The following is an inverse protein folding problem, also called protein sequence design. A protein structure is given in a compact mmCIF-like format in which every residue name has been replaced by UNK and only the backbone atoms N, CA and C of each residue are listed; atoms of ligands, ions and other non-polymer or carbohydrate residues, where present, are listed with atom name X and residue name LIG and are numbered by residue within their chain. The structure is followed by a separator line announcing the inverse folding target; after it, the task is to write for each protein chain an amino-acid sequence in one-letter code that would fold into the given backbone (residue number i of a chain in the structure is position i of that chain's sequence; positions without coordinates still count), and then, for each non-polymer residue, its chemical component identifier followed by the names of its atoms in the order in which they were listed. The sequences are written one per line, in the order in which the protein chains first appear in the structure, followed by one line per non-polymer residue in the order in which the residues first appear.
data_IF_504745133930
#
_entry.id   IF_504745133930
#
_cell.length_a   1.000
_cell.length_b   1.000
_cell.length_c   1.000
_cell.angle_alpha   90.00
_cell.angle_beta   90.00
_cell.angle_gamma   90.00
#
_symmetry.space_group_name_H-M   'P 1'
#
loop_
_entity.id
_entity.type
_entity.pdbx_description
1 polymer ?
#
# COMPACT_ATOMS: atom_id res chain seq x y z
N UNK A 1 -15.47 -29.12 -27.39
CA UNK A 1 -16.70 -29.45 -28.35
C UNK A 1 -16.51 -28.21 -28.30
N UNK A 2 -15.51 -27.56 -29.63
CA UNK A 2 -14.75 -26.38 -29.51
C UNK A 2 -15.35 -25.93 -31.12
N UNK A 3 -16.56 -25.34 -30.68
CA UNK A 3 -17.38 -24.11 -31.72
C UNK A 3 -18.55 -23.52 -31.45
N UNK A 4 -18.49 -23.04 -30.33
CA UNK A 4 -19.62 -22.03 -29.56
C UNK A 4 -19.60 -20.77 -30.04
N UNK A 5 -18.18 -20.01 -30.05
CA UNK A 5 -17.60 -18.93 -30.32
C UNK A 5 -17.93 -18.54 -31.64
N UNK A 6 -17.88 -19.55 -32.91
CA UNK A 6 -18.24 -18.83 -34.48
C UNK A 6 -19.86 -18.88 -34.45
N UNK A 7 -20.47 -19.65 -33.62
CA UNK A 7 -22.24 -19.42 -34.09
C UNK A 7 -22.78 -17.91 -33.35
N UNK A 8 -22.35 -17.23 -32.44
CA UNK A 8 -22.92 -16.32 -32.05
C UNK A 8 -22.05 -14.38 -32.73
N UNK A 9 -23.10 -13.76 -32.55
CA UNK A 9 -22.74 -12.66 -33.32
C UNK A 9 -21.83 -12.03 -32.17
N UNK A 10 -21.01 -11.50 -32.54
CA UNK A 10 -20.26 -10.46 -31.83
C UNK A 10 -20.63 -9.62 -30.69
N UNK A 11 -21.89 -8.90 -31.19
CA UNK A 11 -22.83 -8.19 -29.99
C UNK A 11 -23.57 -9.07 -29.11
N UNK A 12 -23.75 -10.42 -29.52
CA UNK A 12 -24.21 -11.45 -28.55
C UNK A 12 -22.92 -11.80 -27.67
N UNK A 13 -21.68 -11.78 -28.04
CA UNK A 13 -20.80 -12.44 -27.02
C UNK A 13 -20.28 -10.75 -26.50
N UNK A 14 -20.11 -9.72 -26.54
CA UNK A 14 -20.47 -8.31 -25.91
C UNK A 14 -21.29 -7.97 -24.86
N UNK A 15 -22.45 -8.90 -25.13
CA UNK A 15 -23.47 -8.71 -24.25
C UNK A 15 -23.32 -9.47 -23.22
N UNK A 16 -22.89 -11.24 -23.08
CA UNK A 16 -22.16 -11.96 -22.54
C UNK A 16 -21.54 -11.68 -21.76
N UNK A 17 -20.44 -11.19 -22.10
CA UNK A 17 -19.17 -10.68 -21.24
C UNK A 17 -19.72 -9.43 -20.18
N UNK A 18 -20.48 -8.90 -20.43
CA UNK A 18 -20.62 -7.41 -19.93
C UNK A 18 -21.85 -8.49 -18.83
N UNK A 19 -22.48 -8.79 -18.50
CA UNK A 19 -23.54 -9.65 -18.14
C UNK A 19 -22.64 -10.90 -17.04
N UNK A 20 -21.54 -11.47 -17.16
CA UNK A 20 -20.33 -11.74 -16.99
C UNK A 20 -19.83 -11.24 -15.72
N UNK A 21 -19.36 -10.06 -16.15
CA UNK A 21 -18.49 -8.94 -15.18
C UNK A 21 -19.90 -8.36 -14.03
N UNK A 22 -20.89 -7.89 -14.99
CA UNK A 22 -22.03 -7.98 -13.89
C UNK A 22 -22.51 -8.33 -12.66
N UNK A 23 -22.20 -10.15 -12.97
CA UNK A 23 -22.54 -11.26 -11.83
C UNK A 23 -21.47 -11.33 -11.04
N UNK A 24 -20.13 -11.01 -11.53
CA UNK A 24 -18.79 -11.11 -10.97
C UNK A 24 -19.02 -9.48 -9.65
N UNK A 25 -19.48 -9.13 -10.17
CA UNK A 25 -19.65 -7.61 -9.62
C UNK A 25 -20.82 -7.66 -7.98
N UNK A 26 -21.74 -8.32 -8.44
CA UNK A 26 -23.01 -8.49 -7.87
C UNK A 26 -21.93 -9.58 -6.74
N UNK A 27 -21.18 -10.36 -6.71
CA UNK A 27 -20.78 -11.59 -5.99
C UNK A 27 -20.15 -10.80 -5.41
N UNK A 28 -19.45 -10.03 -5.49
CA UNK A 28 -18.11 -9.52 -4.81
C UNK A 28 -18.58 -8.57 -3.99
N UNK A 29 -19.62 -7.74 -4.41
CA UNK A 29 -20.17 -6.83 -3.50
C UNK A 29 -21.36 -7.68 -2.26
N UNK A 30 -21.69 -8.37 -2.54
CA UNK A 30 -22.33 -9.45 -1.85
C UNK A 30 -21.53 -9.89 -0.35
N UNK A 31 -20.30 -10.28 -1.12
CA UNK A 31 -19.46 -11.11 -0.04
C UNK A 31 -18.15 -10.35 0.62
N UNK A 32 -18.50 -8.45 0.36
CA UNK A 32 -17.41 -7.64 0.79
C UNK A 32 -18.53 -7.10 1.95
N UNK A 33 -17.94 -7.16 2.92
CA UNK A 33 -18.54 -5.69 4.20
C UNK A 33 -18.27 -4.74 3.90
N UNK A 34 -18.91 -3.52 3.16
CA UNK A 34 -18.43 -2.49 2.93
C UNK A 34 -17.99 -1.15 4.11
N UNK A 35 -18.73 -2.26 4.96
CA UNK A 35 -18.47 -1.33 6.06
C UNK A 35 -16.99 -1.09 6.79
N UNK A 36 -16.33 -2.87 6.95
CA UNK A 36 -14.77 -2.71 6.66
C UNK A 36 -14.14 -2.38 5.39
N UNK A 37 -14.25 -2.67 4.24
CA UNK A 37 -13.70 -1.54 3.56
C UNK A 37 -13.76 -0.53 3.15
N UNK A 38 -15.10 0.03 3.50
CA UNK A 38 -14.53 1.75 3.85
C UNK A 38 -13.77 2.18 5.26
N UNK A 39 -13.91 1.40 5.84
CA UNK A 39 -12.86 1.56 7.09
C UNK A 39 -11.57 1.66 6.46
N UNK A 40 -11.29 0.42 5.78
CA UNK A 40 -9.96 0.53 5.45
C UNK A 40 -9.46 1.35 4.93
N UNK A 41 -10.24 2.29 4.09
CA UNK A 41 -9.96 3.06 3.18
C UNK A 41 -9.60 4.49 3.59
N UNK A 42 -10.47 4.80 4.54
CA UNK A 42 -10.04 5.89 6.06
C UNK A 42 -9.09 5.44 6.05
N UNK A 43 -8.73 4.61 6.67
CA UNK A 43 -7.02 4.11 7.07
C UNK A 43 -6.16 4.79 6.07
N UNK A 44 -6.47 4.16 4.86
CA UNK A 44 -5.35 4.42 3.81
C UNK A 44 -5.36 6.17 3.29
N UNK A 45 -6.41 6.81 3.92
CA UNK A 45 -6.63 8.30 3.33
C UNK A 45 -6.25 8.83 4.45
N UNK A 46 -6.07 8.77 6.03
CA UNK A 46 -5.32 9.12 7.21
C UNK A 46 -3.71 9.37 6.97
N UNK A 47 -3.63 7.78 6.88
CA UNK A 47 -1.86 7.74 6.30
C UNK A 47 -1.51 8.74 5.42
N UNK A 48 -2.23 8.89 4.11
CA UNK A 48 -1.21 9.73 3.49
C UNK A 48 -1.05 11.38 3.80
N UNK A 49 -1.81 12.02 5.23
CA UNK A 49 -1.41 13.46 5.74
C UNK A 49 -0.58 13.24 6.61
N UNK A 50 0.32 11.76 6.97
CA UNK A 50 0.98 11.99 7.69
C UNK A 50 2.40 11.62 7.13
N UNK A 51 3.25 12.86 7.31
CA UNK A 51 4.67 12.61 6.94
C UNK A 51 5.67 11.44 7.60
N UNK A 52 6.51 11.36 6.39
CA UNK A 52 7.47 10.41 7.53
C UNK A 52 8.84 11.06 7.61
N UNK A 53 9.05 12.65 7.40
CA UNK A 53 10.08 13.74 7.80
C UNK A 53 10.57 13.66 6.55
N UNK A 54 11.65 14.59 6.37
CA UNK A 54 12.69 15.09 5.59
C UNK A 54 13.53 14.19 5.25
N UNK A 55 13.53 13.18 5.54
CA UNK A 55 15.20 11.93 5.20
C UNK A 55 14.47 10.99 4.47
N UNK A 56 14.36 10.39 3.35
CA UNK A 56 13.92 9.32 2.86
C UNK A 56 14.89 7.80 3.15
N UNK A 57 15.96 9.09 2.69
CA UNK A 57 17.08 7.47 3.26
C UNK A 57 16.55 7.04 4.70
N UNK A 58 16.83 8.20 5.66
CA UNK A 58 17.06 7.27 7.14
C UNK A 58 15.55 7.22 7.71
N UNK A 59 14.27 7.83 7.21
CA UNK A 59 13.06 7.22 6.83
C UNK A 59 13.60 5.19 6.84
N UNK A 60 13.72 4.88 5.64
CA UNK A 60 14.62 4.06 5.24
C UNK A 60 14.96 2.72 6.15
N UNK A 61 15.98 3.54 6.65
CA UNK A 61 16.83 2.98 7.67
C UNK A 61 16.30 2.31 8.99
N UNK A 62 15.59 3.11 9.45
CA UNK A 62 14.54 2.82 10.65
C UNK A 62 13.41 2.38 10.77
N UNK A 63 12.72 2.36 8.89
CA UNK A 63 12.12 1.00 8.79
C UNK A 63 13.05 -0.12 8.45
N UNK A 64 14.18 -0.16 7.66
CA UNK A 64 14.67 -1.37 8.08
C UNK A 64 15.03 -1.80 9.02
N UNK A 65 15.37 -1.19 10.57
CA UNK A 65 15.78 -1.98 11.58
C UNK A 65 14.68 -2.20 12.07
N UNK A 66 13.56 -1.66 12.03
CA UNK A 66 12.05 -2.51 12.43
C UNK A 66 11.85 -3.21 12.44
N UNK A 67 12.07 -3.58 10.97
CA UNK A 67 11.73 -4.87 10.25
C UNK A 67 12.42 -5.79 9.72
N UNK A 68 13.86 -5.69 10.10
CA UNK A 68 14.70 -6.49 9.85
C UNK A 68 14.64 -6.41 7.96
N UNK A 69 14.42 -5.70 7.83
CA UNK A 69 15.29 -5.69 6.55
C UNK A 69 16.54 -5.76 5.87
N UNK A 70 16.85 -6.66 4.61
CA UNK A 70 18.20 -6.63 4.26
C UNK A 70 18.81 -5.51 3.19
N UNK A 71 19.85 -5.37 3.26
CA UNK A 71 20.37 -4.45 2.02
C UNK A 71 19.84 -3.99 0.93
N UNK A 72 19.42 -4.75 0.28
CA UNK A 72 18.61 -5.23 -1.33
C UNK A 72 17.31 -4.72 -1.23
N UNK A 73 16.41 -4.85 0.00
CA UNK A 73 14.80 -4.99 0.31
C UNK A 73 15.00 -2.93 0.86
N UNK A 74 16.04 -2.60 1.67
CA UNK A 74 16.51 -1.05 1.90
C UNK A 74 16.67 -0.62 0.67
N UNK A 75 17.58 -0.51 -0.38
CA UNK A 75 17.84 -0.62 -1.40
C UNK A 75 16.51 -0.49 -2.44
N UNK A 76 15.80 -1.37 -2.31
CA UNK A 76 14.34 -1.20 -3.73
C UNK A 76 13.38 -0.46 -2.65
N UNK A 77 13.18 -0.62 -1.59
CA UNK A 77 12.05 0.37 -0.91
C UNK A 77 12.48 1.79 -1.04
N UNK A 78 13.53 2.50 -0.96
CA UNK A 78 13.89 3.43 -0.77
C UNK A 78 14.11 4.15 -2.24
N UNK A 79 14.25 3.04 -3.33
CA UNK A 79 14.06 3.63 -4.74
C UNK A 79 12.32 3.59 -5.28
N UNK A 80 11.78 2.71 -4.93
CA UNK A 80 9.98 2.85 -5.03
C UNK A 80 9.64 4.55 -4.19
N UNK A 81 10.25 4.43 -3.01
CA UNK A 81 9.52 5.43 -2.73
C UNK A 81 10.35 6.84 -2.47
N UNK A 82 11.23 6.90 -3.35
CA UNK A 82 12.02 8.70 -4.06
C UNK A 82 11.14 8.34 -5.30
N UNK A 83 10.58 7.78 -6.36
CA UNK A 83 10.38 7.13 -7.82
C UNK A 83 9.08 7.93 -7.34
N UNK A 84 8.39 7.27 -6.59
CA UNK A 84 6.46 7.78 -6.35
C UNK A 84 6.25 9.34 -5.48
N UNK A 85 7.38 9.60 -5.67
CA UNK A 85 7.33 11.00 -4.56
C UNK A 85 6.59 11.42 -3.98
N UNK A 86 6.09 10.00 -2.85
CA UNK A 86 4.74 10.44 -1.75
C UNK A 86 5.51 10.12 -1.05
N UNK A 87 6.51 10.86 0.36
CA UNK A 87 7.09 10.44 1.60
C UNK A 87 5.68 10.34 2.52
N UNK A 88 4.61 10.46 2.60
CA UNK A 88 3.67 9.74 3.68
C UNK A 88 3.86 8.43 4.11
N UNK A 89 3.26 8.50 5.20
CA UNK A 89 2.92 7.29 5.83
C UNK A 89 2.49 6.23 4.31
N UNK A 90 1.84 6.57 3.85
CA UNK A 90 0.55 5.38 2.90
C UNK A 90 2.06 5.65 1.22
N UNK A 91 2.54 6.39 1.48
CA UNK A 91 4.05 6.55 0.68
C UNK A 91 4.86 5.16 0.50
N UNK A 92 4.96 5.49 2.13
CA UNK A 92 5.91 4.30 3.00
C UNK A 92 5.28 2.46 2.55
N UNK A 93 4.13 2.72 2.65
CA UNK A 93 3.44 1.78 3.21
C UNK A 93 2.86 0.98 1.46
N UNK A 94 3.36 1.71 0.35
CA UNK A 94 3.16 1.60 -1.45
C UNK A 94 4.70 1.36 -1.21
N UNK A 95 5.50 1.74 -1.32
CA UNK A 95 7.45 1.23 -1.33
C UNK A 95 7.90 0.62 -0.94
N UNK A 96 7.43 -0.12 0.30
CA UNK A 96 7.55 -1.65 0.84
C UNK A 96 6.58 -2.21 0.18
N UNK A 97 5.56 -2.71 -0.12
CA UNK A 97 4.53 -3.46 -0.72
C UNK A 97 5.26 -3.66 -2.72
N UNK A 98 5.54 -2.63 -2.65
CA UNK A 98 6.16 -2.59 -4.29
C UNK A 98 7.77 -3.15 -4.12
N UNK A 99 8.38 -3.08 -3.22
CA UNK A 99 9.25 -4.03 -2.92
C UNK A 99 9.36 -5.34 -2.95
N UNK A 100 8.07 -5.60 -2.51
CA UNK A 100 7.72 -7.07 -2.16
C UNK A 100 8.29 -7.91 -3.91
N UNK A 101 7.62 -7.14 -5.07
CA UNK A 101 8.36 -7.59 -6.37
C UNK A 101 9.39 -7.62 -6.96
N UNK A 102 10.52 -7.59 -6.39
CA UNK A 102 11.92 -7.03 -6.36
C UNK A 102 12.39 -8.57 -5.85
N UNK A 103 11.72 -9.23 -5.25
CA UNK A 103 11.96 -10.44 -4.14
C UNK A 103 11.68 -11.44 -4.93
N UNK A 104 12.50 -12.56 -5.37
CA UNK A 104 11.91 -13.73 -6.10
C UNK A 104 11.80 -14.61 -4.93
N UNK A 105 12.10 -14.89 -3.91
CA UNK A 105 11.50 -15.84 -2.64
C UNK A 105 9.86 -14.82 -2.40
N UNK A 106 9.06 -16.20 -2.90
CA UNK A 106 7.45 -15.73 -2.56
C UNK A 106 7.66 -15.61 -1.45
N UNK A 107 7.92 -16.29 -0.17
CA UNK A 107 7.94 -16.21 1.63
C UNK A 107 8.26 -14.94 1.54
N UNK A 108 9.36 -14.70 1.11
CA UNK A 108 10.30 -12.83 1.41
C UNK A 108 9.05 -11.96 1.21
N UNK A 109 8.76 -11.53 0.11
CA UNK A 109 7.92 -11.25 -0.82
C UNK A 109 6.45 -11.02 -0.02
N UNK A 110 5.97 -12.36 0.17
CA UNK A 110 4.71 -12.25 1.11
C UNK A 110 5.15 -11.29 2.14
N UNK A 111 5.65 -11.54 3.16
CA UNK A 111 6.64 -10.75 4.03
C UNK A 111 6.56 -9.97 3.83
N UNK A 112 6.91 -9.29 2.77
CA UNK A 112 7.45 -7.65 2.69
C UNK A 112 5.80 -7.24 2.50
N UNK A 113 4.72 -7.88 2.13
CA UNK A 113 3.45 -7.24 1.81
C UNK A 113 2.89 -6.96 2.97
N UNK A 114 2.99 -8.20 3.90
CA UNK A 114 2.50 -8.21 5.40
C UNK A 114 3.14 -7.02 6.24
N UNK A 115 4.23 -6.78 5.68
CA UNK A 115 4.90 -5.14 6.66
C UNK A 115 4.15 -4.41 6.09
N UNK A 116 3.74 -3.81 4.62
CA UNK A 116 3.08 -2.82 4.28
C UNK A 116 1.74 -2.56 5.17
N UNK A 117 1.24 -3.80 5.08
CA UNK A 117 -0.13 -4.04 6.05
C UNK A 117 0.56 -3.20 7.42
N UNK A 118 1.38 -3.80 8.08
CA UNK A 118 1.74 -3.84 9.64
C UNK A 118 1.68 -2.21 9.83
N UNK A 119 2.45 -1.63 8.97
CA UNK A 119 2.67 0.11 8.92
C UNK A 119 1.44 1.13 9.04
N UNK A 120 0.67 0.23 7.84
CA UNK A 120 -0.55 1.28 7.90
C UNK A 120 -1.45 0.90 9.13
N UNK A 121 -1.41 -0.24 9.68
CA UNK A 121 -1.86 0.07 11.07
C UNK A 121 -1.47 0.74 11.84
N UNK A 122 -0.05 0.58 12.53
CA UNK A 122 0.73 1.49 13.58
C UNK A 122 0.53 2.31 12.84
N UNK A 123 0.51 3.31 11.97
CA UNK A 123 0.71 4.65 11.27
C UNK A 123 -0.58 5.47 11.79
N UNK A 124 -1.95 4.67 11.98
CA UNK A 124 -2.88 4.81 13.12
C UNK A 124 -3.17 4.60 14.06
N UNK A 125 -2.60 3.67 14.81
CA UNK A 125 -2.37 3.77 16.35
C UNK A 125 -1.55 5.18 17.28
N UNK A 126 -0.26 5.84 16.10
CA UNK A 126 0.32 6.50 16.71
C UNK A 126 -0.55 8.00 16.52
N UNK A 127 -1.19 8.10 15.73
CA UNK A 127 -2.27 8.97 15.62
C UNK A 127 -3.23 9.23 17.12
N UNK A 128 -4.18 7.67 17.42
CA UNK A 128 -4.80 8.22 18.31
C UNK A 128 -4.19 7.99 19.74
N UNK A 129 -3.32 7.47 20.21
CA UNK A 129 -2.40 8.16 21.27
C UNK A 129 -1.41 9.02 21.35
N UNK A 130 -1.91 10.46 20.74
CA UNK A 130 -0.67 11.74 20.71
C UNK A 130 0.90 11.72 21.09
N UNK A 131 0.87 10.52 20.42
CA UNK A 131 2.72 10.22 20.38
C UNK A 131 3.37 9.93 19.27
N UNK A 132 3.29 11.93 18.46
CA UNK A 132 4.59 12.02 17.45
C UNK A 132 5.55 11.22 17.99
N UNK A 133 6.02 9.80 17.41
CA UNK A 133 6.58 8.79 16.99
C UNK A 133 6.80 7.87 15.58
N UNK A 134 7.11 8.39 14.66
CA UNK A 134 7.30 7.68 13.91
C UNK A 134 8.57 7.36 12.81
N UNK A 135 9.11 8.71 13.48
CA UNK A 135 10.32 8.71 12.64
C UNK A 135 10.86 10.30 13.04
N UNK A 136 12.58 11.52 12.76
CA UNK A 136 12.52 12.02 13.17
C UNK A 136 11.87 13.40 13.14
N UNK A 137 11.52 14.45 14.15
CA UNK A 137 11.40 15.40 14.25
C UNK A 137 12.30 16.13 13.62
N UNK A 138 11.91 16.87 12.34
CA UNK A 138 12.85 18.29 12.05
C UNK A 138 13.02 19.42 13.07
N UNK A 139 13.86 19.19 13.55
CA UNK A 139 13.88 20.20 15.02
C UNK A 139 14.19 22.11 14.83
N UNK A 140 13.95 21.93 13.11
CA UNK A 140 13.93 23.18 12.95
C UNK A 140 12.22 24.22 12.64
N UNK A 141 11.28 23.17 13.42
CA UNK A 141 9.83 23.81 13.01
C UNK A 141 10.04 24.13 14.63
N UNK A 142 10.48 23.72 15.93
CA UNK A 142 9.95 24.34 16.95
C UNK A 142 11.33 25.33 17.71
N UNK A 143 11.72 26.41 16.80
CA UNK A 143 12.71 27.13 17.34
C UNK A 143 12.08 28.60 16.92
N UNK A 144 11.11 28.78 15.95
CA UNK A 144 10.52 30.02 15.77
C UNK A 144 11.33 31.06 15.73
N UNK A 145 12.31 30.67 14.19
CA UNK A 145 13.54 31.42 13.91
C UNK A 145 12.80 31.77 12.30
N UNK A 146 12.24 32.80 11.98
CA UNK A 146 12.15 33.53 10.99
C UNK A 146 13.19 33.49 9.74
#
# INVERSE_FOLDING_TARGET
TDNAYELYSDETLEADDKAYFMKVQDIVSAAVDETKFLLTVDKMRQAKTISTGNNPVETVEVLGDKYILNKVERASVLRHFIIDNDFSQFGLVNAVTRASQDVDNYNRATELERIGGTILEDSIKSIKQNNLVLLPRDLNQDLGIA
#
